data_IF_621892592518
#
_entry.id   IF_621892592518
#
_cell.length_a   1.000
_cell.length_b   1.000
_cell.length_c   1.000
_cell.angle_alpha   90.00
_cell.angle_beta   90.00
_cell.angle_gamma   90.00
#
_symmetry.space_group_name_H-M   'P 1'
#
loop_
_entity.id
_entity.type
_entity.pdbx_description
1 polymer ?
#
# COMPACT_ATOMS: atom_id res chain seq x y z
N UNK A 1 -1.87 16.24 13.38
CA UNK A 1 -2.55 15.08 12.27
C UNK A 1 -3.68 13.94 13.19
N UNK A 2 -4.54 14.53 12.61
CA UNK A 2 -5.51 12.64 13.14
C UNK A 2 -4.34 11.69 12.23
N UNK A 3 -3.72 11.25 13.03
CA UNK A 3 -2.65 10.10 12.40
C UNK A 3 -3.82 9.04 11.93
N UNK A 4 -3.41 8.66 10.48
CA UNK A 4 -4.51 7.63 9.69
C UNK A 4 -4.14 6.45 10.60
N UNK A 5 -5.08 6.02 11.23
CA UNK A 5 -5.38 5.13 12.19
C UNK A 5 -4.94 3.44 11.01
N UNK A 6 -5.40 3.27 9.83
CA UNK A 6 -5.66 2.41 9.38
C UNK A 6 -4.34 2.43 8.49
N UNK A 7 -3.87 3.65 7.84
CA UNK A 7 -2.81 3.21 6.81
C UNK A 7 -1.69 2.95 7.82
N UNK A 8 -1.70 3.38 9.07
CA UNK A 8 -0.23 2.98 10.12
C UNK A 8 -0.56 1.69 10.35
N UNK A 9 -1.44 1.04 10.81
CA UNK A 9 -2.30 -0.59 10.91
C UNK A 9 -1.47 -1.51 9.69
N UNK A 10 -1.84 -1.19 8.93
CA UNK A 10 -1.17 -1.39 7.05
C UNK A 10 0.57 -1.50 7.42
N UNK A 11 1.06 -0.37 7.77
CA UNK A 11 2.19 -0.69 7.74
C UNK A 11 3.01 -1.09 8.84
N UNK A 12 2.43 -1.21 10.28
CA UNK A 12 3.06 -1.91 11.23
C UNK A 12 2.60 -3.59 10.93
N UNK A 13 1.06 -3.92 10.14
CA UNK A 13 1.05 -4.90 9.15
C UNK A 13 2.22 -5.73 8.39
N UNK A 14 3.02 -4.95 7.42
CA UNK A 14 3.58 -4.68 6.21
C UNK A 14 4.64 -5.52 7.10
N UNK A 15 5.08 -4.46 8.19
CA UNK A 15 6.77 -5.23 8.89
C UNK A 15 6.90 -5.97 9.61
N UNK A 16 5.52 -6.32 10.51
CA UNK A 16 5.30 -7.48 11.52
C UNK A 16 5.17 -9.06 10.56
N UNK A 17 4.38 -8.64 9.59
CA UNK A 17 4.01 -9.96 8.86
C UNK A 17 4.66 -10.62 7.49
N UNK A 18 5.05 -9.55 6.93
CA UNK A 18 5.03 -9.55 5.43
C UNK A 18 6.74 -9.73 5.43
N UNK A 19 7.66 -8.54 5.80
CA UNK A 19 8.84 -8.99 5.65
C UNK A 19 9.55 -9.46 7.05
N UNK A 20 9.38 -10.15 7.87
CA UNK A 20 9.84 -11.48 8.73
C UNK A 20 10.04 -12.71 7.33
N UNK A 21 9.07 -12.71 6.00
CA UNK A 21 9.40 -14.04 5.44
C UNK A 21 10.25 -13.66 4.01
N UNK A 22 10.69 -12.70 4.28
CA UNK A 22 11.79 -12.31 2.83
C UNK A 22 13.67 -12.39 4.00
N UNK A 23 13.21 -11.39 4.81
CA UNK A 23 14.62 -11.25 6.16
C UNK A 23 16.02 -12.33 5.62
N UNK A 24 15.44 -13.70 5.62
CA UNK A 24 16.33 -14.80 5.60
C UNK A 24 16.77 -15.05 4.18
N UNK A 25 15.92 -14.32 3.42
CA UNK A 25 16.35 -14.60 1.50
C UNK A 25 17.88 -13.03 1.65
N UNK A 26 17.40 -11.93 2.00
CA UNK A 26 18.29 -10.61 1.94
C UNK A 26 19.69 -10.66 2.10
N UNK A 27 20.19 -10.57 1.22
CA UNK A 27 22.09 -10.50 1.36
C UNK A 27 22.61 -9.12 0.81
N UNK A 28 23.08 -8.58 1.35
CA UNK A 28 23.16 -6.70 0.88
C UNK A 28 22.70 -6.08 0.33
N UNK A 29 21.19 -5.63 0.82
CA UNK A 29 20.14 -5.49 0.24
C UNK A 29 19.35 -6.55 -1.12
N UNK A 30 19.61 -7.05 -1.69
CA UNK A 30 19.23 -7.74 -2.73
C UNK A 30 18.82 -9.45 -2.04
N UNK A 31 17.13 -9.80 -2.21
CA UNK A 31 16.46 -10.92 -2.23
C UNK A 31 16.81 -11.75 -2.92
N UNK A 32 17.06 -13.07 -2.26
CA UNK A 32 17.20 -14.29 -3.51
C UNK A 32 16.36 -14.91 -3.94
N UNK A 33 15.31 -14.39 -3.60
CA UNK A 33 12.99 -14.92 -3.76
C UNK A 33 12.85 -14.37 -5.18
N UNK A 34 14.16 -13.34 -5.60
CA UNK A 34 13.51 -12.52 -6.96
C UNK A 34 14.81 -12.34 -7.84
N UNK A 35 14.26 -12.49 -9.54
CA UNK A 35 15.18 -12.37 -10.09
C UNK A 35 14.84 -10.54 -10.56
N UNK A 36 16.22 -9.84 -10.49
CA UNK A 36 16.15 -8.01 -10.12
C UNK A 36 15.56 -8.04 -11.67
N UNK A 37 15.96 -8.49 -12.78
CA UNK A 37 15.79 -8.25 -14.21
C UNK A 37 14.52 -8.73 -14.59
N UNK A 38 13.67 -9.37 -13.84
CA UNK A 38 12.11 -9.70 -14.14
C UNK A 38 10.89 -9.74 -13.37
N UNK A 39 11.40 -9.17 -12.10
CA UNK A 39 10.09 -9.34 -11.14
C UNK A 39 10.15 -8.34 -10.94
N UNK A 40 10.99 -7.30 -10.41
CA UNK A 40 10.83 -5.75 -10.55
C UNK A 40 9.63 -5.15 -11.01
N UNK A 41 8.73 -4.28 -10.69
CA UNK A 41 7.43 -4.02 -11.36
C UNK A 41 6.60 -5.27 -11.44
N UNK A 42 6.96 -6.22 -10.90
CA UNK A 42 5.84 -7.11 -11.50
C UNK A 42 5.39 -8.16 -9.64
N UNK A 43 4.34 -9.01 -10.32
CA UNK A 43 3.88 -10.17 -8.82
C UNK A 43 4.04 -11.24 -8.91
N UNK A 44 4.73 -11.90 -10.06
CA UNK A 44 4.79 -12.95 -10.74
C UNK A 44 5.56 -14.04 -9.32
N UNK A 45 6.62 -13.76 -8.06
CA UNK A 45 7.42 -13.81 -7.79
C UNK A 45 7.14 -13.57 -5.81
N UNK A 46 5.64 -12.59 -6.20
CA UNK A 46 5.55 -12.63 -4.86
C UNK A 46 5.66 -14.11 -3.39
N UNK A 47 5.89 -13.70 -2.75
CA UNK A 47 6.23 -14.77 -1.81
C UNK A 47 4.67 -15.37 -0.84
N UNK A 48 3.94 -16.58 -1.05
CA UNK A 48 2.97 -17.10 -1.24
C UNK A 48 2.12 -16.36 -0.21
N UNK A 49 2.93 -16.45 1.22
CA UNK A 49 2.75 -15.88 2.24
C UNK A 49 2.48 -14.51 2.82
N UNK A 50 3.00 -13.88 1.76
CA UNK A 50 2.84 -12.26 1.51
C UNK A 50 1.49 -12.27 1.54
N UNK A 51 0.62 -11.12 2.26
CA UNK A 51 -0.35 -10.51 2.91
C UNK A 51 -0.53 -9.66 1.80
N UNK A 52 -1.29 -9.72 0.84
CA UNK A 52 -1.59 -8.65 -0.33
C UNK A 52 -3.35 -8.54 -0.02
N UNK A 53 -3.47 -7.09 -0.45
CA UNK A 53 -5.05 -6.22 0.21
C UNK A 53 -5.17 -5.04 -0.61
N UNK A 54 -6.53 -5.10 -0.73
CA UNK A 54 -7.02 -3.68 -1.48
C UNK A 54 -8.56 -3.93 -0.29
N UNK A 55 -8.31 -2.64 0.26
CA UNK A 55 -9.31 -1.76 1.59
C UNK A 55 -9.82 -1.01 0.53
N UNK A 56 -10.71 -0.89 0.21
CA UNK A 56 -11.80 0.15 0.15
C UNK A 56 -12.96 0.71 1.36
N UNK A 57 -12.80 1.76 1.99
CA UNK A 57 -13.38 2.68 2.79
C UNK A 57 -13.96 4.03 2.59
N UNK A 58 -15.16 3.64 3.46
CA UNK A 58 -16.12 4.92 3.56
C UNK A 58 -17.05 5.04 4.86
N UNK A 59 -17.63 5.74 5.03
CA UNK A 59 -18.65 5.13 6.45
C UNK A 59 -19.78 4.39 5.52
N UNK A 60 -21.03 4.58 6.30
CA UNK A 60 -22.40 3.76 6.73
C UNK A 60 -22.22 3.02 4.95
N UNK A 61 -22.64 3.67 4.37
CA UNK A 61 -23.44 4.16 2.30
C UNK A 61 -22.23 2.64 1.70
N UNK A 62 -21.26 2.27 2.03
CA UNK A 62 -19.75 2.03 1.20
C UNK A 62 -20.34 0.97 0.24
N UNK A 63 -21.16 -0.19 0.60
CA UNK A 63 -21.37 -1.62 -0.04
C UNK A 63 -22.54 -0.98 -0.60
N UNK A 64 -23.68 -0.24 -0.84
CA UNK A 64 -24.35 0.21 -1.82
C UNK A 64 -24.25 0.91 -2.99
N UNK A 65 -23.12 1.81 -2.29
CA UNK A 65 -22.75 2.40 -3.24
C UNK A 65 -21.64 1.66 -4.37
N UNK A 66 -20.77 1.67 -4.08
CA UNK A 66 -20.12 0.01 -4.30
C UNK A 66 -20.61 -0.72 -5.79
N UNK A 67 -22.03 -1.12 -5.11
CA UNK A 67 -23.11 -2.33 -6.13
C UNK A 67 -23.58 -1.31 -7.03
N UNK A 68 -23.85 0.01 -6.40
CA UNK A 68 -24.39 1.00 -7.79
C UNK A 68 -24.01 1.21 -8.68
N UNK A 69 -22.56 1.33 -8.54
CA UNK A 69 -21.34 1.97 -9.38
C UNK A 69 -20.95 0.43 -10.09
N UNK A 70 -21.40 -0.90 -9.90
CA UNK A 70 -21.06 -1.83 -9.93
C UNK A 70 -19.30 -2.14 -10.39
N UNK A 71 -18.81 -1.46 -9.15
CA UNK A 71 -17.53 -2.02 -8.50
C UNK A 71 -17.41 -2.99 -7.75
N UNK A 72 -18.51 -3.04 -7.21
CA UNK A 72 -18.83 -4.42 -6.31
C UNK A 72 -19.91 -5.33 -7.55
N UNK A 73 -19.80 -6.60 -7.64
CA UNK A 73 -20.45 -7.22 -8.49
C UNK A 73 -20.83 -8.57 -7.61
N UNK A 74 -20.75 -8.72 -6.39
CA UNK A 74 -21.04 -9.80 -5.23
C UNK A 74 -22.60 -9.27 -5.07
N UNK A 75 -23.18 -11.19 -5.23
CA UNK A 75 -24.85 -10.92 -4.66
C UNK A 75 -24.87 -11.01 -3.37
N UNK A 76 -23.79 -11.07 -2.59
CA UNK A 76 -23.90 -11.62 -1.42
C UNK A 76 -23.44 -9.88 -0.52
N UNK A 77 -23.96 -9.87 0.66
CA UNK A 77 -23.33 -8.98 1.87
C UNK A 77 -22.11 -9.08 2.02
N UNK A 78 -21.00 -7.94 2.10
CA UNK A 78 -19.58 -8.46 3.46
C UNK A 78 -19.92 -9.08 4.80
N UNK A 79 -19.72 -10.24 5.51
CA UNK A 79 -19.83 -10.33 6.78
C UNK A 79 -18.85 -9.46 7.34
N UNK A 80 -19.02 -8.61 8.60
CA UNK A 80 -18.04 -7.67 8.86
C UNK A 80 -17.94 -8.56 10.07
N UNK A 81 -16.33 -8.12 10.14
CA UNK A 81 -16.10 -8.59 11.79
C UNK A 81 -15.30 -7.36 12.23
N UNK A 82 -15.76 -6.85 13.76
CA UNK A 82 -15.25 -5.87 14.27
C UNK A 82 -13.45 -5.78 14.56
N UNK A 83 -12.67 -4.97 14.06
CA UNK A 83 -11.68 -4.54 14.04
C UNK A 83 -10.98 -3.50 14.98
N UNK A 84 -11.49 -3.18 15.93
CA UNK A 84 -11.06 -1.85 16.73
C UNK A 84 -9.78 -1.00 17.11
N UNK A 85 -9.03 -2.73 17.02
CA UNK A 85 -7.06 -2.08 17.47
C UNK A 85 -6.49 -2.60 16.40
N UNK A 86 -5.28 -2.91 16.70
CA UNK A 86 -4.58 -3.56 15.71
C UNK A 86 -4.36 -4.92 16.01
N UNK A 87 -4.45 -5.06 16.80
CA UNK A 87 -4.48 -6.89 17.89
C UNK A 87 -5.82 -7.49 16.56
N UNK A 88 -6.77 -7.02 16.87
CA UNK A 88 -8.28 -7.38 15.89
C UNK A 88 -7.82 -7.14 14.60
N UNK A 89 -7.55 -6.38 14.08
CA UNK A 89 -6.81 -6.17 12.33
C UNK A 89 -6.12 -7.14 11.90
N UNK A 90 -4.85 -7.68 13.01
CA UNK A 90 -4.08 -8.48 12.58
C UNK A 90 -4.24 -9.81 12.59
N UNK A 91 -5.55 -9.99 13.90
CA UNK A 91 -5.79 -11.58 13.81
C UNK A 91 -6.70 -11.63 13.01
N UNK A 92 -7.82 -10.65 12.00
CA UNK A 92 -8.35 -10.37 10.94
C UNK A 92 -7.70 -11.24 9.50
N UNK A 93 -6.47 -10.84 9.31
CA UNK A 93 -5.95 -11.14 8.32
C UNK A 93 -4.92 -11.75 8.21
N UNK A 94 -4.48 -12.34 9.43
CA UNK A 94 -3.80 -13.67 9.58
C UNK A 94 -4.53 -14.69 9.48
N UNK A 95 -5.70 -14.72 9.40
CA UNK A 95 -6.91 -15.83 9.08
C UNK A 95 -7.13 -15.91 7.82
N UNK A 96 -7.21 -15.16 7.05
CA UNK A 96 -7.06 -14.98 5.65
C UNK A 96 -6.42 -15.34 4.96
N UNK A 97 -6.53 -15.99 3.76
CA UNK A 97 -5.46 -16.72 2.85
C UNK A 97 -5.29 -15.41 1.41
N UNK A 98 -3.74 -15.44 1.46
CA UNK A 98 -3.28 -14.55 -0.06
C UNK A 98 -4.24 -13.11 0.15
N UNK A 99 -4.66 -13.16 -1.30
CA UNK A 99 -4.68 -12.18 -1.68
C UNK A 99 -6.02 -11.75 -1.64
N UNK A 100 -6.76 -10.79 -1.27
CA UNK A 100 -8.24 -9.88 -0.80
C UNK A 100 -8.52 -8.80 -1.40
N UNK A 101 -9.37 -8.74 -1.23
CA UNK A 101 -10.45 -7.18 -1.36
C UNK A 101 -11.66 -7.48 -0.34
N UNK A 102 -11.49 -6.03 0.48
CA UNK A 102 -11.82 -6.32 1.45
C UNK A 102 -12.71 -4.15 1.11
N UNK A 103 -14.06 -4.49 2.32
CA UNK A 103 -14.64 -3.19 2.90
C UNK A 103 -14.52 -2.76 4.16
N UNK A 104 -13.78 -1.53 4.41
CA UNK A 104 -13.79 -0.81 5.98
C UNK A 104 -14.98 0.09 6.17
N UNK A 105 -15.28 -0.36 7.45
CA UNK A 105 -16.40 0.75 8.00
C UNK A 105 -15.50 1.24 8.91
N UNK A 106 -15.13 2.94 8.68
CA UNK A 106 -14.38 3.55 9.50
C UNK A 106 -15.08 3.89 10.94
N UNK A 107 -15.97 4.65 10.79
CA UNK A 107 -16.91 4.47 12.29
C UNK A 107 -16.98 3.31 13.28
N UNK A 108 -17.60 1.93 12.19
CA UNK A 108 -17.95 0.94 13.25
C UNK A 108 -16.31 -0.17 13.57
N UNK A 109 -15.78 0.62 13.00
CA UNK A 109 -13.98 -0.14 12.95
C UNK A 109 -14.54 -1.73 12.76
N UNK A 110 -14.85 -2.00 11.46
CA UNK A 110 -15.01 -2.98 10.65
C UNK A 110 -15.33 -3.55 9.49
N UNK A 111 -14.57 -4.82 9.53
CA UNK A 111 -13.56 -5.03 7.68
C UNK A 111 -14.70 -6.10 7.33
N UNK A 112 -15.39 -6.05 6.30
CA UNK A 112 -15.76 -7.27 5.48
C UNK A 112 -15.35 -7.81 4.37
N UNK A 113 -14.99 -8.83 4.01
CA UNK A 113 -14.28 -9.57 2.66
C UNK A 113 -15.57 -9.63 1.33
N UNK A 114 -14.77 -8.26 0.60
CA UNK A 114 -15.55 -9.09 -1.20
C UNK A 114 -15.16 -9.98 -1.60
N UNK A 115 -15.59 -10.90 -2.23
CA UNK A 115 -15.62 -11.42 -3.26
C UNK A 115 -14.48 -11.23 -4.21
N UNK A 116 -15.61 -10.47 -4.77
CA UNK A 116 -15.46 -9.77 -6.47
C UNK A 116 -15.55 -8.38 -5.85
N UNK A 117 -14.55 -7.81 -6.72
CA UNK A 117 -14.35 -6.05 -7.45
C UNK A 117 -14.55 -6.18 -8.62
N UNK A 118 -14.95 -5.74 -9.74
CA UNK A 118 -14.80 -5.37 -10.87
C UNK A 118 -13.62 -4.71 -11.32
N UNK A 119 -12.83 -4.87 -11.46
CA UNK A 119 -11.51 -3.65 -11.99
C UNK A 119 -11.63 -3.14 -13.19
N UNK A 120 -12.99 -3.04 -13.77
CA UNK A 120 -13.13 -2.18 -14.52
C UNK A 120 -14.68 -1.94 -14.93
N UNK A 121 -15.12 -1.14 -13.44
CA UNK A 121 -16.68 -0.61 -13.89
C UNK A 121 -16.81 -0.11 -14.64
N UNK A 122 -18.14 -0.18 -15.48
CA UNK A 122 -18.60 1.28 -16.53
C UNK A 122 -18.76 2.21 -15.54
N UNK A 123 -18.30 3.76 -16.65
CA UNK A 123 -18.73 4.94 -16.21
C UNK A 123 -17.77 5.45 -14.67
N UNK A 124 -17.04 4.64 -14.12
CA UNK A 124 -16.20 4.94 -13.13
C UNK A 124 -15.85 6.52 -13.27
N UNK A 125 -14.55 6.49 -14.34
CA UNK A 125 -13.82 7.27 -15.00
C UNK A 125 -14.04 6.66 -16.25
N UNK A 126 -13.78 7.87 -17.17
CA UNK A 126 -13.86 7.63 -18.48
C UNK A 126 -12.25 8.16 -19.02
N UNK A 127 -11.27 8.63 -18.05
CA UNK A 127 -10.05 8.92 -18.56
C UNK A 127 -9.05 8.32 -18.20
N UNK A 128 -9.07 7.13 -18.14
CA UNK A 128 -8.22 6.29 -16.90
C UNK A 128 -6.50 6.29 -17.21
N UNK A 129 -5.89 6.49 -18.49
CA UNK A 129 -4.61 6.69 -18.61
C UNK A 129 -4.42 7.81 -18.30
N UNK A 130 -4.77 9.11 -18.51
CA UNK A 130 -4.31 10.61 -18.14
C UNK A 130 -4.30 10.41 -15.92
N UNK A 131 -5.35 9.64 -15.53
CA UNK A 131 -5.39 9.40 -13.92
C UNK A 131 -3.94 8.38 -13.51
N UNK A 132 -3.62 7.50 -14.48
CA UNK A 132 -1.99 6.77 -13.99
C UNK A 132 -1.06 7.69 -14.26
N UNK A 133 -1.18 8.21 -15.17
CA UNK A 133 -0.14 9.16 -15.73
C UNK A 133 0.34 9.99 -14.46
N UNK A 134 -0.84 10.23 -13.40
CA UNK A 134 -0.16 10.96 -12.68
C UNK A 134 0.63 10.38 -11.27
N UNK A 135 0.43 9.59 -11.36
CA UNK A 135 1.57 8.43 -10.30
C UNK A 135 3.01 8.62 -10.32
N UNK A 136 3.70 8.77 -9.35
CA UNK A 136 5.06 9.37 -9.86
C UNK A 136 5.86 8.44 -10.38
N UNK A 137 7.10 8.60 -10.95
CA UNK A 137 7.82 7.55 -11.97
C UNK A 137 8.15 6.20 -11.30
N UNK A 138 8.38 6.74 -9.74
CA UNK A 138 8.97 5.47 -8.94
C UNK A 138 8.12 4.87 -8.45
N UNK A 139 6.59 4.90 -8.63
CA UNK A 139 5.78 4.03 -8.03
C UNK A 139 5.23 2.33 -8.19
N UNK A 140 5.85 1.76 -9.47
CA UNK A 140 5.63 0.82 -10.23
C UNK A 140 7.10 -0.33 -9.73
N UNK A 141 7.93 0.74 -9.77
CA UNK A 141 9.59 0.27 -9.61
C UNK A 141 10.17 1.50 -9.16
N UNK A 142 11.01 0.87 -7.92
CA UNK A 142 11.92 2.40 -7.22
C UNK A 142 12.89 3.10 -8.16
N UNK A 143 13.21 2.42 -9.19
CA UNK A 143 14.09 3.23 -10.12
C UNK A 143 13.46 3.67 -11.06
N UNK A 144 12.43 3.70 -11.37
CA UNK A 144 11.47 3.93 -12.50
C UNK A 144 11.66 3.29 -13.84
N UNK A 145 12.51 1.91 -13.67
CA UNK A 145 12.42 1.27 -15.11
C UNK A 145 11.18 0.83 -15.49
N UNK A 146 10.25 0.52 -14.75
CA UNK A 146 8.86 0.29 -15.22
C UNK A 146 7.83 1.17 -15.09
N UNK A 147 7.24 1.74 -16.33
CA UNK A 147 6.47 2.88 -16.33
C UNK A 147 4.96 2.43 -15.74
N UNK A 148 4.49 4.01 -15.48
CA UNK A 148 3.22 3.69 -14.78
C UNK A 148 1.98 3.01 -15.26
N UNK A 149 2.11 2.63 -16.08
CA UNK A 149 0.83 2.27 -17.44
C UNK A 149 1.15 0.56 -17.24
N UNK A 150 2.51 0.28 -16.77
CA UNK A 150 2.19 -0.76 -16.19
C UNK A 150 1.48 -1.27 -14.90
N UNK A 151 0.73 -0.45 -14.28
CA UNK A 151 0.56 -0.60 -13.05
C UNK A 151 -1.20 -1.55 -12.93
N UNK A 152 -0.90 -2.72 -12.55
CA UNK A 152 -1.82 -3.61 -12.21
C UNK A 152 -3.35 -3.38 -11.94
N UNK A 153 -4.35 -4.25 -12.32
CA UNK A 153 -5.77 -3.53 -12.62
C UNK A 153 -6.10 -3.56 -10.91
N UNK A 154 -6.12 -4.36 -9.73
CA UNK A 154 -6.90 -4.11 -8.37
C UNK A 154 -5.99 -2.65 -7.86
N UNK A 155 -4.66 -2.21 -8.20
CA UNK A 155 -4.02 -0.80 -7.98
C UNK A 155 -4.54 0.12 -8.60
N UNK A 156 -4.92 0.20 -10.22
CA UNK A 156 -6.02 1.29 -11.03
C UNK A 156 -6.88 1.02 -10.56
N UNK A 157 -7.58 0.39 -10.02
CA UNK A 157 -9.19 0.60 -9.07
C UNK A 157 -9.09 0.98 -7.86
N UNK A 158 -7.70 0.83 -7.09
CA UNK A 158 -7.50 1.51 -5.83
C UNK A 158 -7.56 3.14 -5.86
N UNK A 159 -6.80 3.41 -7.27
CA UNK A 159 -6.34 4.73 -7.42
C UNK A 159 -8.03 5.53 -8.36
N UNK A 160 -8.69 4.53 -8.98
CA UNK A 160 -10.11 5.65 -9.70
C UNK A 160 -11.04 5.65 -8.69
N UNK A 161 -11.21 4.74 -7.46
CA UNK A 161 -12.31 4.41 -6.59
C UNK A 161 -12.30 6.52 -6.25
N UNK A 162 -11.08 6.78 -5.36
CA UNK A 162 -11.66 7.85 -4.27
C UNK A 162 -11.35 9.23 -5.67
N UNK A 163 -11.49 8.93 -6.93
CA UNK A 163 -11.06 9.83 -8.05
C UNK A 163 -12.97 10.34 -8.39
N UNK A 164 -13.55 9.19 -8.59
CA UNK A 164 -14.87 8.92 -8.68
C UNK A 164 -16.08 9.10 -7.52
N UNK A 165 -15.30 8.87 -6.48
CA UNK A 165 -16.17 8.90 -5.22
C UNK A 165 -15.41 9.69 -4.26
N UNK A 166 -15.15 10.86 -4.55
CA UNK A 166 -14.02 12.16 -3.39
C UNK A 166 -14.05 11.40 -1.80
N UNK A 167 -15.36 10.98 -1.32
CA UNK A 167 -15.87 10.11 -0.25
C UNK A 167 -15.36 8.88 0.63
N UNK A 168 -14.14 8.17 -0.48
CA UNK A 168 -13.60 7.22 -0.21
C UNK A 168 -12.24 7.38 -0.46
N UNK A 169 -11.93 6.24 0.47
CA UNK A 169 -10.24 6.29 0.38
C UNK A 169 -9.93 4.62 0.10
N UNK A 170 -9.00 4.47 -0.43
CA UNK A 170 -8.42 2.94 -0.61
C UNK A 170 -6.99 2.70 0.08
N UNK A 171 -7.06 1.94 0.36
CA UNK A 171 -5.92 1.34 1.46
C UNK A 171 -5.19 -0.05 0.26
N UNK A 172 -3.73 -0.01 -0.09
CA UNK A 172 -3.25 -1.04 -0.27
C UNK A 172 -2.17 -2.12 0.38
N UNK A 173 -2.15 -2.94 0.49
CA UNK A 173 -0.78 -3.81 0.06
C UNK A 173 -0.33 -4.51 -1.17
N UNK A 174 0.28 -3.92 -1.83
CA UNK A 174 0.48 -4.75 -3.14
C UNK A 174 1.70 -5.86 -2.73
N UNK A 175 1.62 -6.48 -3.66
CA UNK A 175 2.16 -7.85 -3.91
C UNK A 175 4.12 -7.05 -5.00
N UNK A 176 3.40 -6.54 -5.73
CA UNK A 176 4.30 -6.27 -6.86
C UNK A 176 5.54 -6.01 -6.30
N UNK A 177 6.73 -6.62 -6.78
CA UNK A 177 8.12 -5.93 -6.13
C UNK A 177 8.39 -5.05 -6.17
N UNK A 178 8.75 -4.15 -5.32
CA UNK A 178 8.93 -2.77 -5.68
C UNK A 178 10.27 -2.46 -5.77
N UNK A 179 11.45 -3.22 -5.42
CA UNK A 179 12.54 -2.92 -4.77
C UNK A 179 13.59 -4.22 -4.81
N UNK A 180 15.10 -4.24 -4.87
CA UNK A 180 15.95 -5.53 -4.57
C UNK A 180 15.57 -6.65 -3.90
N UNK A 181 15.24 -5.61 -2.36
CA UNK A 181 14.41 -6.51 -1.22
C UNK A 181 12.94 -7.80 -1.64
N UNK A 182 12.45 -7.60 -2.88
CA UNK A 182 11.59 -8.85 -3.34
C UNK A 182 10.06 -8.39 -2.34
N UNK A 183 9.79 -7.21 -1.59
CA UNK A 183 9.02 -6.69 -1.18
C UNK A 183 8.10 -5.72 -2.25
N UNK A 184 6.16 -5.67 -2.01
CA UNK A 184 5.85 -4.33 -2.58
C UNK A 184 5.85 -3.40 -1.51
N UNK A 185 4.76 -2.13 -1.76
CA UNK A 185 4.63 -1.53 -0.64
C UNK A 185 3.08 -1.46 -0.42
N UNK A 186 3.23 -0.32 0.68
CA UNK A 186 1.87 -0.45 1.08
C UNK A 186 1.18 0.92 0.88
N UNK A 187 0.55 1.19 0.13
CA UNK A 187 -0.32 2.62 -0.36
C UNK A 187 -1.75 2.91 0.21
N UNK A 188 -1.76 4.09 0.27
CA UNK A 188 -3.46 5.18 0.24
C UNK A 188 -3.41 6.05 -0.67
N UNK A 189 -4.75 6.33 -0.97
CA UNK A 189 -5.11 7.23 -1.95
C UNK A 189 -6.53 7.72 -1.83
N UNK A 190 -6.50 9.16 -1.45
CA UNK A 190 -7.51 9.84 -1.74
C UNK A 190 -7.90 10.52 -3.17
N UNK A 191 -9.13 11.32 -2.96
CA UNK A 191 -8.85 12.07 -4.19
C UNK A 191 -7.52 13.33 -4.36
N UNK A 192 -7.63 13.52 -3.41
CA UNK A 192 -6.49 14.82 -3.20
C UNK A 192 -4.96 14.71 -2.77
N UNK A 193 -4.73 12.63 -2.86
CA UNK A 193 -3.32 12.73 -1.79
C UNK A 193 -3.20 11.47 -2.10
N UNK A 194 -1.78 10.68 -1.69
CA UNK A 194 -1.28 9.62 -2.22
C UNK A 194 -0.19 9.74 -0.67
N UNK A 195 -0.18 8.43 -0.33
CA UNK A 195 0.54 7.81 0.60
C UNK A 195 1.23 6.57 0.42
N UNK A 196 2.72 6.07 -0.20
CA UNK A 196 3.39 5.22 0.07
C UNK A 196 4.67 5.04 0.92
N UNK A 197 4.42 3.74 1.26
CA UNK A 197 5.75 3.21 2.17
C UNK A 197 6.08 1.48 2.33
N UNK A 198 7.57 1.85 1.69
CA UNK A 198 8.27 0.68 1.17
C UNK A 198 9.23 0.54 2.14
N UNK A 199 10.35 -0.30 1.45
CA UNK A 199 11.28 -0.97 2.20
C UNK A 199 12.79 -0.44 1.82
N UNK A 200 13.55 0.17 2.04
CA UNK A 200 15.33 0.16 1.20
C UNK A 200 16.06 -0.36 2.13
N UNK A 201 16.69 -0.51 1.36
CA UNK A 201 18.47 -0.95 2.13
C UNK A 201 19.74 0.04 2.20
N UNK A 202 19.39 0.48 3.30
CA UNK A 202 20.30 1.99 3.52
C UNK A 202 21.61 1.44 4.50
N UNK A 203 22.54 0.68 3.90
CA UNK A 203 24.04 0.16 5.00
C UNK A 203 24.44 1.70 5.79
N UNK A 204 24.35 2.91 5.06
CA UNK A 204 24.97 4.37 5.69
C UNK A 204 24.02 5.29 6.14
N UNK A 205 23.00 4.72 6.60
CA UNK A 205 22.24 5.23 7.34
C UNK A 205 21.90 5.50 8.87
N UNK A 206 21.92 6.47 9.70
CA UNK A 206 22.43 6.91 10.69
C UNK A 206 21.45 6.93 12.03
N UNK A 207 19.91 6.88 10.95
CA UNK A 207 18.94 6.45 12.51
C UNK A 207 18.55 4.73 12.47
N UNK A 208 16.98 5.07 12.72
CA UNK A 208 16.20 3.64 13.39
C UNK A 208 16.13 3.15 12.11
N UNK A 209 16.81 1.55 11.78
CA UNK A 209 16.55 0.61 11.25
C UNK A 209 15.14 0.29 11.67
N UNK A 210 14.37 -0.56 10.38
CA UNK A 210 13.52 -1.80 10.94
C UNK A 210 13.68 -3.04 11.03
N UNK A 211 14.94 -3.02 10.03
CA UNK A 211 15.92 -4.27 10.45
C UNK A 211 17.15 -3.70 10.57
N UNK A 212 17.86 -3.90 11.65
CA UNK A 212 19.60 -3.26 12.01
C UNK A 212 20.19 -4.53 11.44
N UNK A 213 20.23 -5.64 11.42
CA UNK A 213 21.15 -6.42 10.99
C UNK A 213 21.02 -6.22 9.50
N UNK A 214 19.98 -6.62 8.67
CA UNK A 214 20.00 -6.72 7.06
C UNK A 214 19.65 -4.64 6.56
N UNK A 215 20.19 -3.74 7.67
CA UNK A 215 20.58 -2.13 7.02
C UNK A 215 18.95 -1.81 6.53
N UNK A 216 18.01 -2.61 6.70
CA UNK A 216 16.42 -2.08 6.25
C UNK A 216 16.02 -0.99 6.45
N UNK A 217 15.65 0.19 6.05
CA UNK A 217 14.82 1.26 6.52
C UNK A 217 13.48 1.13 5.76
N UNK A 218 12.55 1.64 6.51
CA UNK A 218 11.05 1.74 6.05
C UNK A 218 11.14 3.54 5.59
N UNK A 219 10.51 3.81 4.35
CA UNK A 219 10.21 4.86 3.69
C UNK A 219 9.37 5.00 3.66
N UNK A 220 8.44 6.19 4.13
CA UNK A 220 7.24 7.04 3.77
C UNK A 220 7.67 8.32 2.89
N UNK A 221 6.60 8.25 1.87
CA UNK A 221 6.31 9.56 1.40
C UNK A 221 4.75 9.73 1.32
N UNK A 222 4.74 10.93 0.94
CA UNK A 222 3.42 11.80 0.74
C UNK A 222 3.27 12.54 -0.34
N UNK A 223 2.53 12.58 -1.16
CA UNK A 223 2.21 13.26 -2.48
C UNK A 223 1.03 14.06 -2.30
N UNK A 224 1.25 15.34 -2.93
CA UNK A 224 -0.73 15.89 -2.66
C UNK A 224 -0.49 16.24 -4.35
N UNK A 225 -2.01 16.09 -4.69
CA UNK A 225 -2.31 16.86 -6.17
C UNK A 225 -1.79 17.78 -6.24
N UNK A 226 -1.44 18.38 -7.30
CA UNK A 226 -1.60 19.94 -7.94
C UNK A 226 -1.56 19.78 -9.23
N UNK A 227 -3.08 20.30 -9.69
CA UNK A 227 -3.44 20.22 -10.73
C UNK A 227 -3.66 18.87 -11.53
N UNK A 228 -2.37 18.64 -12.35
CA UNK A 228 -2.68 17.38 -13.02
C UNK A 228 -2.00 16.23 -12.88
N UNK A 229 -0.73 16.82 -11.57
CA UNK A 229 0.63 15.54 -10.96
C UNK A 229 0.15 15.61 -9.32
N UNK A 230 0.75 14.60 -9.37
CA UNK A 230 1.39 14.25 -7.66
C UNK A 230 2.39 14.89 -7.59
N UNK A 231 2.50 15.93 -6.24
CA UNK A 231 3.93 16.29 -5.96
C UNK A 231 4.02 15.57 -4.72
N UNK A 232 5.51 15.72 -4.43
CA UNK A 232 6.21 15.20 -3.20
C UNK A 232 5.98 16.10 -2.32
N UNK A 233 5.66 15.82 -0.76
CA UNK A 233 4.96 17.12 -0.02
C UNK A 233 6.43 16.33 1.11
N UNK A 234 6.47 15.23 1.56
CA UNK A 234 6.85 14.65 2.69
C UNK A 234 7.60 13.55 2.44
N UNK A 235 8.75 13.48 3.01
CA UNK A 235 9.26 11.77 2.77
C UNK A 235 10.16 11.56 4.32
N UNK A 236 10.18 10.52 4.88
CA UNK A 236 10.58 10.14 6.17
C UNK A 236 11.25 8.71 6.29
N UNK A 237 11.90 7.88 7.69
CA UNK A 237 11.73 7.06 7.54
C UNK A 237 10.62 6.88 8.90
N UNK A 238 10.39 5.72 8.78
CA UNK A 238 9.57 5.32 9.67
C UNK A 238 10.08 3.23 10.10
N UNK A 239 10.19 3.54 11.80
CA UNK A 239 10.45 2.36 12.08
C UNK A 239 9.57 2.05 13.54
N UNK A 240 9.81 0.76 14.12
CA UNK A 240 8.61 0.58 15.40
C UNK A 240 9.38 0.65 16.62
N UNK A 241 8.74 1.33 17.60
CA UNK A 241 9.35 1.89 18.69
C UNK A 241 9.59 0.00 19.49
N UNK A 242 10.03 0.40 20.96
CA UNK A 242 9.79 -0.65 21.86
C UNK A 242 8.51 -1.35 21.84
N UNK A 243 7.21 -0.53 21.97
CA UNK A 243 5.85 -0.79 22.18
C UNK A 243 5.31 -1.25 20.42
N UNK A 244 6.11 -1.08 20.08
CA UNK A 244 5.70 -1.58 18.53
C UNK A 244 4.62 -0.44 17.88
N UNK A 245 4.81 0.56 18.11
CA UNK A 245 4.28 1.98 17.77
C UNK A 245 5.02 2.45 16.32
N UNK A 246 4.76 2.96 15.51
CA UNK A 246 5.19 3.52 14.42
C UNK A 246 5.80 4.97 14.47
N UNK A 247 7.07 4.59 14.84
CA UNK A 247 7.53 6.32 14.88
C UNK A 247 8.39 6.98 13.69
N UNK A 248 7.78 8.10 13.29
CA UNK A 248 7.91 8.57 11.78
C UNK A 248 8.94 9.78 12.10
N UNK A 249 10.44 9.88 11.70
CA UNK A 249 11.48 10.78 11.65
C UNK A 249 11.82 11.32 10.24
N UNK A 250 12.00 12.62 10.09
CA UNK A 250 12.10 13.21 8.91
C UNK A 250 13.37 12.28 8.73
N UNK A 251 13.65 12.32 7.26
CA UNK A 251 14.77 12.12 6.55
C UNK A 251 15.54 13.21 7.07
N UNK A 252 16.93 13.26 8.07
CA UNK A 252 17.73 13.49 8.22
C UNK A 252 19.19 13.35 6.60
N UNK A 253 19.17 14.44 6.42
CA UNK A 253 19.86 14.80 5.13
C UNK A 253 20.54 13.95 4.50
N UNK A 254 20.46 12.53 4.25
CA UNK A 254 21.32 11.67 3.55
C UNK A 254 21.53 12.14 2.23
N UNK A 255 22.70 12.76 1.98
CA UNK A 255 23.32 13.80 0.46
C UNK A 255 22.57 12.89 -0.70
N UNK A 256 21.99 12.01 -0.80
CA UNK A 256 21.37 10.40 -2.00
C UNK A 256 20.10 11.37 -2.28
N UNK A 257 19.24 11.61 -0.94
CA UNK A 257 17.89 11.77 -1.10
C UNK A 257 17.47 13.28 -1.45
N UNK A 258 17.20 13.75 -2.51
CA UNK A 258 16.93 14.37 -3.04
C UNK A 258 15.29 15.30 -3.01
N UNK A 259 14.71 15.76 -2.08
CA UNK A 259 13.43 16.43 -2.08
C UNK A 259 12.92 17.60 -3.11
N UNK A 260 12.45 17.04 -4.35
CA UNK A 260 12.41 18.44 -5.12
C UNK A 260 11.49 19.61 -5.10
#
# INVERSE_FOLDING_TARGET
MADDILFNRLVRYHIERNLPLYIGSIEEGVSSLIDMDEDIGYDYNAHPRSKRLLLVTNGDTLVEKLRKDQVMTDSKDPVFTDVPDYDGFAAFFDKTKGDGSYVYHKRAQRVGRVRELNTNPPGLVENLDNLIAMLPEDFVAYDGSVPTEEVGNKTRLAFKIPYAHPEFETYQIKGTVHSPLGLGIVTHFTKESMEMFYFEHDPMHTGDFVDPEKKIVGVYRRYQREGDNLVLKEMKTVNLDAKQNLVYKPLESNPGYKVA
#
